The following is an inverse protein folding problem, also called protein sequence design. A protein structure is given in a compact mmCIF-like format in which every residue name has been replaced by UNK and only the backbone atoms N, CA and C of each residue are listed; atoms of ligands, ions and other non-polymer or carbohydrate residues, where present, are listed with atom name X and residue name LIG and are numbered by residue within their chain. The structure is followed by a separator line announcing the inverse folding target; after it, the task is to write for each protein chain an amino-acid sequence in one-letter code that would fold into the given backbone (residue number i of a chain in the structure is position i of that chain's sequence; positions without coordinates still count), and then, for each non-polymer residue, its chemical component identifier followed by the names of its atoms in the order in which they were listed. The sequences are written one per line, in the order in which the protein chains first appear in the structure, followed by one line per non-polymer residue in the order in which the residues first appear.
data_IF_976857592161
#
_entry.id   IF_976857592161
#
_cell.length_a   1.000
_cell.length_b   1.000
_cell.length_c   1.000
_cell.angle_alpha   90.00
_cell.angle_beta   90.00
_cell.angle_gamma   90.00
#
_symmetry.space_group_name_H-M   'P 1'
#
loop_
_entity.id
_entity.type
_entity.pdbx_description
1 polymer ?
#
# COMPACT_ATOMS: atom_id res chain seq x y z
N UNK A 1 3.84 7.61 -12.58
CA UNK A 1 4.39 8.32 -11.76
C UNK A 1 3.56 7.60 -10.24
N UNK A 2 2.14 8.09 -10.78
CA UNK A 2 1.67 7.64 -9.49
C UNK A 2 0.71 6.74 -9.41
N UNK A 3 0.60 6.14 -10.17
CA UNK A 3 0.35 4.43 -10.12
C UNK A 3 1.46 3.80 -9.98
N UNK A 4 2.43 3.26 -10.74
CA UNK A 4 3.90 2.95 -10.47
C UNK A 4 4.38 2.92 -9.20
N UNK A 5 3.93 4.07 -8.22
CA UNK A 5 4.49 3.89 -7.05
C UNK A 5 4.11 3.01 -6.06
N UNK A 6 1.99 3.29 -6.33
CA UNK A 6 1.02 2.52 -6.18
C UNK A 6 1.50 0.90 -6.14
N UNK A 7 1.71 0.34 -7.02
CA UNK A 7 1.89 -0.83 -7.36
C UNK A 7 3.66 -1.49 -7.11
N UNK A 8 4.57 -0.44 -6.57
CA UNK A 8 5.60 -0.66 -5.97
C UNK A 8 4.84 -0.81 -4.37
N UNK A 9 3.97 -0.61 -4.00
CA UNK A 9 3.58 -0.74 -2.53
C UNK A 9 3.90 0.45 -1.62
N UNK A 10 4.26 1.90 -2.45
CA UNK A 10 4.20 2.93 -1.44
C UNK A 10 2.93 3.50 -0.62
N UNK A 11 3.09 4.50 0.23
CA UNK A 11 2.02 4.87 0.62
C UNK A 11 1.72 6.26 -0.23
N UNK A 12 0.41 6.27 -0.21
CA UNK A 12 -0.22 7.60 -1.15
C UNK A 12 0.18 8.58 -0.22
N UNK A 13 -0.09 8.48 1.18
CA UNK A 13 0.14 9.59 1.91
C UNK A 13 1.46 10.11 2.25
N UNK A 14 2.53 9.06 1.53
CA UNK A 14 4.09 9.69 1.65
C UNK A 14 4.13 10.47 0.27
N UNK A 15 3.61 9.77 -0.61
CA UNK A 15 3.62 10.28 -2.45
C UNK A 15 3.09 11.72 -2.43
N UNK A 16 1.86 11.81 -1.65
CA UNK A 16 1.22 12.90 -1.90
C UNK A 16 1.83 14.42 -0.67
N UNK A 17 3.01 13.73 -0.34
CA UNK A 17 3.74 15.23 0.50
C UNK A 17 4.70 16.00 -0.08
N UNK A 18 5.16 14.82 -1.73
CA UNK A 18 6.09 15.39 -2.42
C UNK A 18 6.15 16.70 -3.04
N UNK A 19 6.90 17.67 -3.36
CA UNK A 19 6.26 18.67 -3.93
C UNK A 19 6.17 18.48 -5.68
N UNK A 20 5.20 19.01 -6.17
CA UNK A 20 4.51 18.95 -7.31
C UNK A 20 3.70 17.54 -7.20
N UNK A 21 3.04 17.00 -6.12
CA UNK A 21 2.22 16.04 -6.61
C UNK A 21 0.69 16.16 -6.09
N UNK A 22 -0.42 15.67 -6.34
CA UNK A 22 -1.43 16.15 -5.93
C UNK A 22 -2.00 15.61 -4.86
N UNK A 23 -3.05 16.41 -4.09
CA UNK A 23 -3.04 16.33 -2.42
C UNK A 23 -3.95 14.67 -2.29
N UNK A 24 -3.63 14.00 -1.31
CA UNK A 24 -4.49 13.20 -1.01
C UNK A 24 -6.10 13.08 -1.03
N UNK A 25 -6.82 14.62 -0.87
CA UNK A 25 -8.37 14.86 -0.95
C UNK A 25 -7.96 14.72 -2.29
N UNK A 26 -7.84 15.24 -3.45
CA UNK A 26 -7.69 15.29 -5.21
C UNK A 26 -7.80 14.14 -5.22
N UNK A 27 -6.39 13.21 -5.06
CA UNK A 27 -6.62 11.79 -5.29
C UNK A 27 -7.82 11.27 -4.76
N UNK A 28 -8.09 10.69 -3.78
CA UNK A 28 -9.33 10.20 -3.26
C UNK A 28 -10.87 10.51 -4.51
N UNK A 29 -10.89 12.10 -4.53
CA UNK A 29 -12.05 13.08 -4.68
C UNK A 29 -12.20 12.20 -6.58
N UNK A 30 -10.95 11.68 -6.99
CA UNK A 30 -10.68 11.72 -9.14
C UNK A 30 -11.19 9.78 -8.33
N UNK A 31 -10.55 9.09 -7.66
CA UNK A 31 -11.54 7.98 -7.47
C UNK A 31 -12.73 7.96 -7.17
N UNK A 32 -13.29 8.49 -6.62
CA UNK A 32 -14.75 8.65 -6.45
C UNK A 32 -15.64 8.95 -7.35
N UNK A 33 -15.07 10.15 -7.98
CA UNK A 33 -15.47 10.62 -9.36
C UNK A 33 -15.54 10.02 -10.83
N UNK A 34 -14.33 9.65 -11.24
CA UNK A 34 -13.54 8.92 -12.48
C UNK A 34 -13.87 7.85 -12.56
N UNK A 35 -14.16 6.97 -12.72
CA UNK A 35 -14.62 5.65 -13.11
C UNK A 35 -13.00 4.94 -13.60
N UNK A 36 -12.63 5.63 -14.68
CA UNK A 36 -11.45 5.27 -15.60
C UNK A 36 -10.10 5.01 -14.75
N UNK A 37 -10.43 6.46 -14.12
CA UNK A 37 -8.86 6.51 -12.94
C UNK A 37 -9.33 5.55 -11.88
N UNK A 38 -10.53 4.95 -11.20
CA UNK A 38 -10.90 4.40 -10.16
C UNK A 38 -10.28 3.05 -10.58
N UNK A 39 -10.24 2.71 -11.91
CA UNK A 39 -10.18 1.32 -12.26
C UNK A 39 -8.41 1.19 -11.97
N UNK A 40 -7.80 2.06 -13.15
CA UNK A 40 -6.26 2.07 -12.81
C UNK A 40 -5.98 2.45 -11.68
N UNK A 41 -6.57 2.80 -10.26
CA UNK A 41 -6.23 2.76 -9.05
C UNK A 41 -6.10 1.78 -8.61
N UNK A 42 -6.95 1.04 -8.36
CA UNK A 42 -7.64 -0.17 -8.62
C UNK A 42 -6.75 -1.39 -8.26
N UNK A 43 -6.05 -1.60 -9.42
CA UNK A 43 -5.12 -2.13 -10.25
C UNK A 43 -3.90 -2.16 -9.46
N UNK A 44 -3.52 -0.33 -9.85
CA UNK A 44 -2.36 -0.80 -8.65
C UNK A 44 -1.95 -0.69 -7.40
N UNK A 45 -3.23 -0.34 -6.42
CA UNK A 45 -3.07 -0.98 -5.25
C UNK A 45 -3.31 -2.38 -5.07
N UNK A 46 -3.57 -3.07 -5.85
CA UNK A 46 -4.05 -4.89 -5.69
C UNK A 46 -2.38 -4.96 -6.03
N UNK A 47 -1.72 -4.89 -7.03
CA UNK A 47 0.05 -4.87 -7.52
C UNK A 47 0.95 -4.58 -6.21
N UNK A 48 0.35 -3.48 -5.51
CA UNK A 48 1.09 -3.10 -4.35
C UNK A 48 0.98 -3.56 -2.78
N UNK A 49 -0.50 -4.28 -3.03
CA UNK A 49 -0.37 -5.52 -2.24
C UNK A 49 0.40 -6.74 -1.88
N UNK A 50 0.64 -7.17 -3.41
CA UNK A 50 1.39 -8.25 -3.77
C UNK A 50 3.09 -8.08 -3.58
N UNK A 51 3.27 -6.70 -4.47
CA UNK A 51 4.61 -6.24 -3.85
C UNK A 51 4.96 -6.19 -2.32
N UNK A 52 4.13 -5.95 -1.42
CA UNK A 52 4.32 -5.39 0.05
C UNK A 52 4.59 -7.00 0.75
N UNK A 53 3.91 -8.27 0.12
CA UNK A 53 4.16 -9.47 0.54
C UNK A 53 5.46 -10.18 0.24
N UNK A 54 5.60 -10.12 -1.20
CA UNK A 54 6.88 -10.06 -1.72
C UNK A 54 8.05 -9.78 -1.09
N UNK A 55 8.23 -8.21 -0.24
CA UNK A 55 8.77 -7.74 0.66
C UNK A 55 8.89 -8.41 1.68
N UNK A 56 7.91 -8.76 2.10
CA UNK A 56 7.55 -9.31 3.55
C UNK A 56 8.36 -10.24 4.01
N UNK A 57 8.49 -11.81 2.72
CA UNK A 57 9.38 -12.67 2.57
C UNK A 57 10.67 -12.34 2.45
N UNK A 58 10.95 -11.34 1.48
CA UNK A 58 12.53 -11.21 1.58
C UNK A 58 13.16 -10.60 2.53
N UNK A 59 12.53 -9.82 3.49
CA UNK A 59 12.73 -9.23 4.76
C UNK A 59 12.93 -10.34 5.78
N UNK A 60 11.86 -11.58 5.97
CA UNK A 60 11.92 -12.73 6.55
C UNK A 60 13.05 -13.61 6.49
N UNK A 61 13.76 -13.79 4.84
CA UNK A 61 14.20 -14.52 4.41
C UNK A 61 16.06 -13.75 4.84
N UNK A 62 16.26 -12.65 4.96
CA UNK A 62 17.51 -12.19 5.32
C UNK A 62 17.44 -11.83 6.90
N UNK A 63 16.40 -12.35 7.88
CA UNK A 63 16.82 -12.10 9.31
C UNK A 63 17.73 -13.00 9.94
N UNK A 64 18.76 -12.86 10.75
CA UNK A 64 19.73 -13.39 11.17
C UNK A 64 20.49 -14.21 10.59
N UNK A 65 20.67 -13.86 9.16
CA UNK A 65 21.32 -14.36 7.78
C UNK A 65 22.72 -13.54 8.40
N UNK A 66 24.17 -13.75 8.21
CA UNK A 66 25.23 -13.63 8.01
C UNK A 66 25.62 -12.32 7.38
N UNK A 67 25.55 -10.76 7.50
CA UNK A 67 25.65 -9.66 7.19
C UNK A 67 23.90 -9.49 6.13
N UNK A 68 22.79 -10.24 7.09
CA UNK A 68 21.91 -9.86 6.80
C UNK A 68 21.00 -8.87 7.83
N UNK A 69 19.30 -8.64 7.50
CA UNK A 69 18.94 -8.19 8.70
C UNK A 69 19.01 -8.66 10.63
N UNK A 70 19.31 -7.52 11.39
CA UNK A 70 18.81 -8.02 12.74
C UNK A 70 17.73 -8.49 13.12
N UNK A 71 17.44 -9.04 13.81
CA UNK A 71 15.80 -9.71 14.35
C UNK A 71 14.91 -8.75 14.70
N UNK A 72 15.53 -8.20 15.59
CA UNK A 72 14.14 -6.76 15.51
C UNK A 72 13.79 -5.48 14.54
N UNK A 73 15.29 -6.03 13.91
CA UNK A 73 14.77 -4.33 12.70
C UNK A 73 14.05 -5.09 11.85
N UNK A 74 14.07 -6.66 11.25
CA UNK A 74 13.37 -7.49 10.36
C UNK A 74 11.68 -7.11 10.82
N UNK A 75 11.74 -7.65 12.40
CA UNK A 75 10.33 -7.34 12.82
C UNK A 75 10.26 -6.24 12.38
N UNK A 76 10.50 -5.22 13.26
CA UNK A 76 9.58 -3.93 12.81
C UNK A 76 9.53 -3.50 11.42
N UNK A 77 9.94 -4.18 10.84
CA UNK A 77 9.67 -3.90 9.16
C UNK A 77 8.56 -4.31 8.72
N UNK A 78 8.37 -5.42 9.24
CA UNK A 78 7.52 -6.42 8.95
C UNK A 78 6.64 -6.43 9.15
N UNK A 79 6.39 -5.63 10.33
CA UNK A 79 5.21 -5.20 11.60
C UNK A 79 4.59 -3.59 10.40
N UNK A 80 5.67 -2.93 10.24
CA UNK A 80 5.09 -1.68 9.53
C UNK A 80 4.18 -1.79 8.60
N UNK A 81 4.85 -3.12 7.22
CA UNK A 81 4.67 -3.55 6.52
C UNK A 81 2.88 -4.42 6.89
N UNK A 82 2.83 -5.00 7.28
CA UNK A 82 1.74 -5.92 7.53
C UNK A 82 0.57 -4.47 8.39
N UNK A 83 0.91 -3.62 9.02
CA UNK A 83 -0.19 -2.30 9.12
C UNK A 83 -0.31 -1.79 7.84
N UNK A 84 0.52 -1.63 7.21
CA UNK A 84 0.33 -0.58 5.80
C UNK A 84 -0.50 -1.28 4.82
N UNK A 85 -0.55 -2.89 4.17
CA UNK A 85 -1.16 -4.13 3.77
C UNK A 85 -2.63 -3.96 4.74
N UNK A 86 -2.71 -3.77 6.05
CA UNK A 86 -4.24 -4.31 6.50
C UNK A 86 -5.03 -2.68 5.89
N UNK A 87 -4.28 -1.77 6.17
CA UNK A 87 -4.76 -0.60 5.63
C UNK A 87 -5.34 -0.20 3.98
N UNK A 88 -4.90 -0.89 3.42
CA UNK A 88 -5.07 -0.60 1.45
C UNK A 88 -6.30 -2.34 1.59
N UNK A 89 -6.83 -3.10 2.71
CA UNK A 89 -7.58 -4.39 2.21
C UNK A 89 -8.77 -3.38 2.59
N UNK A 90 -9.50 -3.91 1.13
CA UNK A 90 -10.88 -3.39 1.47
C UNK A 90 -11.60 -3.68 3.49
N UNK A 91 -12.28 -2.43 3.82
CA UNK A 91 -13.20 -3.11 4.41
C UNK A 91 -14.70 -3.66 3.65
N UNK A 92 -14.79 -5.08 4.23
CA UNK A 92 -15.96 -5.26 3.75
C UNK A 92 -16.86 -4.52 3.60
N UNK A 93 -17.74 -3.86 3.25
CA UNK A 93 -19.02 -3.22 3.48
C UNK A 93 -20.06 -4.43 2.97
N UNK A 94 -20.44 -4.95 4.24
CA UNK A 94 -21.87 -5.65 3.94
C UNK A 94 -22.71 -4.51 3.52
N UNK A 95 -24.41 -4.66 2.99
CA UNK A 95 -25.22 -4.18 2.11
C UNK A 95 -25.76 -3.25 3.71
N UNK A 96 -26.02 -2.23 3.81
CA UNK A 96 -26.79 -1.89 5.04
C UNK A 96 -28.38 -2.40 4.88
N UNK A 97 -28.61 -3.24 5.84
CA UNK A 97 -29.80 -2.99 5.65
C UNK A 97 -30.90 -2.38 5.61
N UNK A 98 -31.66 -2.42 4.82
CA UNK A 98 -33.06 -1.63 4.56
C UNK A 98 -33.90 -1.39 5.38
N UNK A 99 -34.12 -1.05 6.52
CA UNK A 99 -34.90 -0.74 7.14
C UNK A 99 -36.48 -0.53 6.57
#
# INVERSE_FOLDING_TARGET
MLFDRLAAGDSLSAMCREPGTPSKRAVLSWVATKPEFRRVYDIARQCGRETIGEDVLEIADRAGQRGGLPIPLARRLIDAKKWHFARMTPKRRGPRPVS
#
